data_IF_377581451295
#
_entry.id   IF_377581451295
#
_cell.length_a   1.000
_cell.length_b   1.000
_cell.length_c   1.000
_cell.angle_alpha   90.00
_cell.angle_beta   90.00
_cell.angle_gamma   90.00
#
_symmetry.space_group_name_H-M   'P 1'
#
loop_
_entity.id
_entity.type
_entity.pdbx_description
1 polymer ?
#
# COMPACT_ATOMS: atom_id res chain seq x y z
N UNK A 1 11.81 5.66 -11.47
CA UNK A 1 11.33 6.51 -10.46
C UNK A 1 12.15 5.73 -8.87
N UNK A 2 12.10 5.05 -8.98
CA UNK A 2 12.80 4.34 -7.74
C UNK A 2 14.16 4.22 -7.94
N UNK A 3 14.74 3.93 -9.15
CA UNK A 3 16.13 3.39 -9.59
C UNK A 3 16.84 4.79 -9.61
N UNK A 4 15.64 5.96 -9.81
CA UNK A 4 16.80 7.29 -9.44
C UNK A 4 16.94 7.34 -7.61
N UNK A 5 16.15 6.85 -6.85
CA UNK A 5 16.70 7.55 -5.67
C UNK A 5 16.49 6.45 -4.56
N UNK A 6 18.02 5.60 -4.65
CA UNK A 6 18.52 4.69 -4.26
C UNK A 6 18.48 4.73 -2.50
N UNK A 7 18.31 6.30 -1.74
CA UNK A 7 18.85 5.89 -0.48
C UNK A 7 16.73 6.82 -0.48
N UNK A 8 15.79 6.03 -0.63
CA UNK A 8 14.63 6.76 -0.46
C UNK A 8 14.02 6.24 0.97
N UNK A 9 13.73 7.39 1.62
CA UNK A 9 13.44 6.73 3.24
C UNK A 9 11.78 6.94 3.34
N UNK A 10 11.13 7.85 2.18
CA UNK A 10 10.05 8.20 2.47
C UNK A 10 9.26 7.64 1.51
N UNK A 11 8.68 7.03 1.04
CA UNK A 11 7.40 6.72 -0.39
C UNK A 11 6.16 7.24 0.39
N UNK A 12 5.72 8.41 -0.83
CA UNK A 12 4.28 9.09 -0.67
C UNK A 12 3.68 8.49 -2.24
N UNK A 13 2.44 7.61 -1.94
CA UNK A 13 1.85 7.05 -2.83
C UNK A 13 0.31 7.45 -3.04
N UNK A 14 -0.38 7.88 -4.16
CA UNK A 14 -1.52 8.59 -3.87
C UNK A 14 -2.24 7.91 -5.27
N UNK A 15 -3.75 7.70 -4.74
CA UNK A 15 -4.45 6.82 -5.72
C UNK A 15 -5.19 7.40 -6.58
N UNK A 16 -5.16 8.53 -6.76
CA UNK A 16 -5.70 9.37 -7.37
C UNK A 16 -6.18 9.32 -8.62
N UNK A 17 -4.91 8.92 -8.96
CA UNK A 17 -4.35 8.52 -10.82
C UNK A 17 -5.47 7.22 -11.48
N UNK A 18 -6.51 8.14 -11.72
CA UNK A 18 -7.58 7.76 -12.80
C UNK A 18 -6.90 7.61 -14.36
N UNK A 19 -6.14 8.52 -14.40
CA UNK A 19 -5.78 8.15 -16.32
C UNK A 19 -5.33 6.52 -16.81
N UNK A 20 -6.53 6.15 -16.73
CA UNK A 20 -6.80 5.11 -18.26
C UNK A 20 -5.75 3.81 -17.72
N UNK A 21 -6.28 3.04 -16.75
CA UNK A 21 -5.89 1.78 -16.23
C UNK A 21 -6.85 1.22 -16.74
N UNK A 22 -6.96 0.58 -18.31
CA UNK A 22 -8.21 -0.05 -18.68
C UNK A 22 -8.31 -1.47 -17.62
N UNK A 23 -9.20 -2.02 -18.34
CA UNK A 23 -10.06 -3.13 -17.33
C UNK A 23 -8.79 -4.07 -17.87
N UNK A 24 -7.92 -5.10 -17.19
CA UNK A 24 -6.76 -5.86 -17.11
C UNK A 24 -5.57 -4.83 -17.03
N UNK A 25 -5.62 -4.01 -16.64
CA UNK A 25 -4.35 -3.91 -15.68
C UNK A 25 -3.82 -4.42 -14.74
N UNK A 26 -3.56 -5.68 -14.77
CA UNK A 26 -3.05 -6.25 -13.21
C UNK A 26 -1.47 -6.10 -13.00
N UNK A 27 -1.70 -5.53 -11.66
CA UNK A 27 -0.18 -5.35 -11.50
C UNK A 27 0.62 -6.32 -11.41
N UNK A 28 1.91 -6.02 -12.07
CA UNK A 28 3.25 -7.26 -12.47
C UNK A 28 3.93 -7.26 -11.45
N UNK A 29 3.99 -8.20 -10.72
CA UNK A 29 4.84 -8.02 -9.68
C UNK A 29 6.52 -7.80 -9.90
N UNK A 30 7.30 -6.81 -9.79
CA UNK A 30 9.00 -6.98 -10.08
C UNK A 30 9.55 -8.02 -9.74
N UNK A 31 10.19 -8.48 -10.49
CA UNK A 31 11.25 -9.65 -10.62
C UNK A 31 12.60 -9.81 -9.10
N UNK A 32 12.86 -8.27 -9.29
CA UNK A 32 13.68 -7.41 -8.55
C UNK A 32 13.42 -6.74 -7.35
N UNK A 33 13.50 -7.49 -6.19
CA UNK A 33 13.06 -6.00 -5.03
C UNK A 33 14.23 -4.88 -5.27
N UNK A 34 13.93 -3.69 -5.27
CA UNK A 34 14.76 -2.85 -5.35
C UNK A 34 15.80 -2.49 -4.09
N UNK A 35 16.70 -2.18 -4.22
CA UNK A 35 17.40 -1.78 -2.47
C UNK A 35 17.16 -1.07 -1.83
N UNK A 36 16.21 0.74 -2.45
CA UNK A 36 15.47 1.52 -1.51
C UNK A 36 14.81 1.31 -1.42
N UNK A 37 13.49 0.04 -1.60
CA UNK A 37 12.50 -0.23 -1.26
C UNK A 37 12.76 -1.52 0.20
N UNK A 38 13.97 -1.91 -0.07
CA UNK A 38 14.02 -3.44 0.83
C UNK A 38 15.19 -2.66 1.88
N UNK A 39 15.78 -1.39 1.55
CA UNK A 39 17.13 -1.60 2.85
C UNK A 39 16.55 -0.15 3.55
N UNK A 40 15.94 0.59 2.82
CA UNK A 40 16.22 2.37 3.01
C UNK A 40 14.82 2.48 3.39
N UNK A 41 13.51 2.32 2.82
CA UNK A 41 11.82 2.34 3.05
C UNK A 41 12.14 2.55 4.49
N UNK A 42 11.32 3.67 5.56
CA UNK A 42 11.33 3.63 6.68
C UNK A 42 9.82 4.06 6.45
N UNK A 43 9.50 4.99 5.91
CA UNK A 43 7.93 5.62 6.09
C UNK A 43 7.24 5.16 4.74
N UNK A 44 6.05 4.64 5.18
CA UNK A 44 5.13 4.25 3.32
C UNK A 44 3.78 5.34 4.07
N UNK A 45 3.40 5.97 3.02
CA UNK A 45 1.55 7.17 3.09
C UNK A 45 1.31 6.83 1.88
N UNK A 46 0.26 6.29 2.15
CA UNK A 46 -0.27 5.88 0.71
C UNK A 46 -1.89 7.08 0.63
N UNK A 47 -2.30 7.54 0.10
CA UNK A 47 -3.35 8.69 0.17
C UNK A 47 -4.49 7.65 -0.74
N UNK A 48 -5.76 7.88 -0.74
CA UNK A 48 -6.63 7.74 -1.58
C UNK A 48 -6.70 6.25 -2.24
N UNK A 49 -6.22 5.12 -0.92
CA UNK A 49 -6.50 3.67 -1.17
C UNK A 49 -7.24 3.19 -1.56
N UNK A 50 -7.53 2.48 -2.88
CA UNK A 50 -8.74 1.93 -3.03
C UNK A 50 -8.73 0.64 -3.03
N UNK A 51 -9.32 0.23 -1.64
CA UNK A 51 -8.74 -1.31 -0.82
C UNK A 51 -9.73 -2.07 -1.57
N UNK A 52 -10.96 -1.95 -2.65
CA UNK A 52 -11.86 -2.71 -3.39
C UNK A 52 -10.68 -3.30 -4.42
N UNK A 53 -9.96 -2.72 -4.79
CA UNK A 53 -8.86 -3.40 -6.20
C UNK A 53 -7.99 -4.19 -5.43
N UNK A 54 -7.74 -5.20 -6.31
CA UNK A 54 -6.96 -5.88 -5.86
C UNK A 54 -5.45 -6.05 -6.58
N UNK A 55 -5.16 -5.00 -7.62
CA UNK A 55 -4.11 -4.87 -8.32
C UNK A 55 -3.30 -3.90 -6.69
N UNK A 56 -4.19 -2.85 -6.28
CA UNK A 56 -3.93 -2.03 -5.14
C UNK A 56 -3.23 -3.02 -4.05
N UNK A 57 -3.79 -3.80 -3.78
CA UNK A 57 -3.90 -5.12 -2.41
C UNK A 57 -2.67 -5.32 -2.55
N UNK A 58 -2.15 -5.89 -3.84
CA UNK A 58 -1.01 -6.57 -4.24
C UNK A 58 0.22 -5.99 -3.72
N UNK A 59 0.25 -4.81 -4.30
CA UNK A 59 0.86 -3.94 -4.48
C UNK A 59 1.64 -3.09 -2.87
N UNK A 60 0.70 -2.95 -2.25
CA UNK A 60 0.45 -2.75 -0.56
C UNK A 60 1.08 -4.34 0.03
N UNK A 61 0.87 -5.37 -0.34
CA UNK A 61 1.53 -6.72 0.15
C UNK A 61 2.61 -6.47 -0.06
N UNK A 62 2.99 -6.58 -1.51
CA UNK A 62 4.72 -6.17 -1.90
C UNK A 62 5.28 -5.43 -0.66
N UNK A 63 5.13 -4.28 -0.94
CA UNK A 63 6.43 -3.13 -0.36
C UNK A 63 6.11 -3.90 1.06
N UNK A 64 5.01 -3.99 1.95
CA UNK A 64 5.12 -4.82 3.66
C UNK A 64 6.28 -5.79 3.55
N UNK A 65 6.03 -6.72 2.23
CA UNK A 65 6.98 -7.89 2.67
C UNK A 65 7.96 -7.58 2.69
N UNK A 66 8.57 -6.63 1.47
CA UNK A 66 9.69 -6.35 0.87
C UNK A 66 9.79 -5.10 1.96
N UNK A 67 9.78 -4.12 2.38
CA UNK A 67 10.33 -3.30 3.09
C UNK A 67 10.94 -3.71 4.75
N UNK A 68 12.50 -3.94 4.76
CA UNK A 68 12.79 -4.94 5.59
C UNK A 68 13.20 -3.73 7.18
N UNK A 69 12.85 -2.01 6.57
CA UNK A 69 13.21 -1.10 7.27
C UNK A 69 12.04 -0.23 7.72
N UNK A 70 10.95 -0.89 6.88
CA UNK A 70 10.26 -0.16 7.42
C UNK A 70 9.59 -0.12 8.88
N UNK A 71 9.08 1.52 9.18
CA UNK A 71 8.86 2.01 10.63
C UNK A 71 6.92 2.16 10.55
N UNK A 72 7.14 2.85 9.39
CA UNK A 72 5.36 3.37 9.54
C UNK A 72 4.57 3.42 8.44
N UNK A 73 3.65 2.84 8.05
CA UNK A 73 2.72 2.56 6.72
C UNK A 73 1.22 2.77 7.02
N UNK A 74 1.07 4.05 6.57
CA UNK A 74 -0.09 4.86 6.39
C UNK A 74 -1.05 4.86 5.39
N UNK A 75 -2.25 4.53 5.69
CA UNK A 75 -2.93 4.48 4.44
C UNK A 75 -3.98 5.00 5.06
N UNK A 76 -4.29 5.84 4.06
CA UNK A 76 -5.48 6.66 4.03
C UNK A 76 -6.57 6.18 2.86
N UNK A 77 -7.93 5.63 3.14
CA UNK A 77 -9.09 4.92 2.45
C UNK A 77 -9.33 5.86 1.55
N UNK A 78 -9.96 5.68 0.57
CA UNK A 78 -10.74 6.86 -0.52
C UNK A 78 -12.30 6.59 0.53
N UNK A 79 -12.83 7.90 0.57
CA UNK A 79 -13.86 7.80 1.45
C UNK A 79 -15.13 7.45 0.79
N UNK A 80 -15.93 5.94 1.34
CA UNK A 80 -17.13 5.33 1.45
C UNK A 80 -18.20 6.14 1.82
N UNK A 81 -18.79 6.51 1.01
CA UNK A 81 -20.54 7.28 1.60
C UNK A 81 -21.18 6.34 2.47
N UNK A 82 -21.66 6.88 3.62
CA UNK A 82 -22.26 6.27 4.69
C UNK A 82 -23.39 5.18 4.42
N UNK A 83 -23.75 5.29 3.18
CA UNK A 83 -25.54 4.46 2.38
C UNK A 83 -24.56 3.03 2.46
N UNK A 84 -22.99 3.05 2.09
CA UNK A 84 -22.77 1.32 2.13
C UNK A 84 -22.20 0.83 3.15
N UNK A 85 -23.30 0.13 4.07
CA UNK A 85 -22.92 -0.28 5.24
C UNK A 85 -21.70 -1.80 4.50
N UNK A 86 -22.28 -2.70 3.72
CA UNK A 86 -21.78 -3.75 3.26
C UNK A 86 -19.66 -3.51 2.95
N UNK A 87 -19.83 -2.29 2.43
CA UNK A 87 -18.38 -1.69 2.16
C UNK A 87 -17.50 -1.46 2.84
N UNK A 88 -18.17 -1.22 4.17
CA UNK A 88 -17.43 -1.07 5.39
C UNK A 88 -16.74 -1.98 6.01
N UNK A 89 -17.55 -2.95 5.71
CA UNK A 89 -17.18 -4.85 6.21
C UNK A 89 -16.28 -5.10 5.76
N UNK A 90 -16.54 -5.07 4.16
CA UNK A 90 -15.43 -5.33 3.32
C UNK A 90 -14.42 -4.48 3.44
N UNK A 91 -14.14 -3.04 3.89
CA UNK A 91 -12.89 -2.44 3.82
C UNK A 91 -12.78 -3.14 5.44
N UNK A 92 -13.57 -3.40 6.22
CA UNK A 92 -12.49 -3.44 7.80
C UNK A 92 -11.89 -5.09 7.14
N UNK A 93 -12.53 -5.87 6.49
CA UNK A 93 -11.87 -7.17 6.39
C UNK A 93 -10.59 -7.09 5.74
N UNK A 94 -10.76 -6.18 4.12
CA UNK A 94 -9.52 -6.19 3.59
C UNK A 94 -8.43 -5.51 4.41
N UNK A 95 -8.55 -4.53 5.71
CA UNK A 95 -7.66 -4.34 6.76
C UNK A 95 -7.55 -5.20 7.61
N UNK A 96 -7.96 -6.15 7.89
CA UNK A 96 -7.35 -7.37 8.68
C UNK A 96 -6.73 -8.13 7.59
N UNK A 97 -6.84 -8.66 6.91
CA UNK A 97 -5.92 -8.95 5.67
C UNK A 97 -4.76 -8.49 5.30
N UNK A 98 -4.62 -7.24 5.50
CA UNK A 98 -3.16 -6.64 5.14
C UNK A 98 -2.18 -6.38 6.62
N UNK A 99 -3.19 -6.11 7.32
CA UNK A 99 -2.39 -6.49 9.26
C UNK A 99 -1.86 -7.72 9.23
N UNK A 100 -2.41 -9.17 8.41
CA UNK A 100 -1.89 -9.67 8.90
C UNK A 100 -1.06 -10.75 7.36
N UNK A 101 -0.49 -9.67 7.12
CA UNK A 101 0.61 -9.99 5.60
C UNK A 101 2.05 -10.58 6.57
N UNK A 102 2.63 -11.45 5.91
CA UNK A 102 3.83 -10.98 6.59
C UNK A 102 4.46 -10.06 6.61
N UNK A 103 5.39 -9.69 7.29
CA UNK A 103 5.73 -7.92 7.30
C UNK A 103 7.44 -7.91 7.21
N UNK A 104 8.39 -7.48 6.35
CA UNK A 104 9.80 -7.59 6.07
C UNK A 104 10.61 -7.05 7.30
N UNK A 105 9.58 -6.20 7.72
CA UNK A 105 9.76 -4.97 9.05
C UNK A 105 8.88 -5.76 10.50
N UNK A 106 9.38 -6.78 11.13
CA UNK A 106 9.33 -6.59 12.57
C UNK A 106 8.71 -5.10 13.45
N UNK A 107 9.00 -4.46 13.01
CA UNK A 107 8.84 -2.91 14.01
C UNK A 107 7.73 -2.11 13.19
N UNK A 108 7.26 -2.06 11.96
CA UNK A 108 6.74 -1.99 10.94
C UNK A 108 4.99 -1.21 11.85
N UNK A 109 4.42 -0.24 12.42
CA UNK A 109 3.43 -0.23 12.67
C UNK A 109 2.50 0.70 11.47
N UNK A 110 1.64 -0.41 11.40
CA UNK A 110 0.07 -0.08 10.37
C UNK A 110 -0.52 0.38 10.79
N UNK A 111 -1.12 1.62 10.14
CA UNK A 111 -1.32 2.99 10.97
C UNK A 111 -2.87 2.94 9.36
N UNK A 112 -4.07 3.21 9.80
CA UNK A 112 -5.20 2.93 9.22
C UNK A 112 -5.89 4.46 9.17
N UNK A 113 -6.15 5.33 8.74
CA UNK A 113 -6.31 6.64 9.10
C UNK A 113 -7.50 7.09 8.12
N UNK A 114 -8.50 7.58 8.22
CA UNK A 114 -9.57 8.31 7.34
C UNK A 114 -8.91 9.72 7.18
N UNK A 115 -8.94 10.28 6.81
CA UNK A 115 -8.74 11.92 6.12
C UNK A 115 -9.80 12.85 6.41
#
# INVERSE_FOLDING_TARGET
MLDSSPKLQILKLDGSCREYCPVGCEWIQPKCVRECLLLHLETLVWTRYEWEREDVKQVATYILKNARQLRKATFYPTCVGPKELEKLEKRREMLNELASVARGSTSCHLVFESE
#
